data_IF_863530412568
#
_entry.id   IF_863530412568
#
_cell.length_a   1.000
_cell.length_b   1.000
_cell.length_c   1.000
_cell.angle_alpha   90.00
_cell.angle_beta   90.00
_cell.angle_gamma   90.00
#
_symmetry.space_group_name_H-M   'P 1'
#
loop_
_entity.id
_entity.type
_entity.pdbx_description
1 polymer ?
#
# COMPACT_ATOMS: atom_id res chain seq x y z
N UNK A 1 -18.66 7.06 -11.04
CA UNK A 1 -19.26 8.25 -11.00
C UNK A 1 -18.65 8.93 -9.43
N UNK A 2 -18.96 7.90 -8.30
CA UNK A 2 -18.26 8.49 -7.07
C UNK A 2 -16.54 8.81 -6.55
N UNK A 3 -15.80 7.69 -7.53
CA UNK A 3 -14.47 7.87 -7.86
C UNK A 3 -13.61 9.33 -7.92
N UNK A 4 -14.07 9.69 -9.33
CA UNK A 4 -13.85 11.00 -9.85
C UNK A 4 -14.21 12.51 -8.99
N UNK A 5 -15.02 11.95 -8.18
CA UNK A 5 -15.32 13.12 -7.29
C UNK A 5 -14.48 13.16 -6.10
N UNK A 6 -14.53 11.98 -5.29
CA UNK A 6 -13.46 11.60 -4.26
C UNK A 6 -11.94 12.26 -4.82
N UNK A 7 -11.58 11.92 -5.52
CA UNK A 7 -10.07 12.54 -6.49
C UNK A 7 -10.38 13.90 -6.21
N UNK A 8 -11.26 14.51 -6.91
CA UNK A 8 -11.50 15.67 -7.36
C UNK A 8 -11.17 16.86 -5.82
N UNK A 9 -12.07 16.13 -5.23
CA UNK A 9 -11.81 16.45 -3.25
C UNK A 9 -10.93 16.42 -3.01
N UNK A 10 -9.87 15.39 -3.19
CA UNK A 10 -8.73 15.40 -2.67
C UNK A 10 -7.49 15.68 -3.48
N UNK A 11 -7.66 15.93 -4.88
CA UNK A 11 -6.83 16.55 -5.47
C UNK A 11 -6.16 17.60 -4.63
N UNK A 12 -7.19 18.40 -4.15
CA UNK A 12 -6.02 19.58 -3.76
C UNK A 12 -5.36 19.64 -2.45
N UNK A 13 -5.72 18.28 -1.78
CA UNK A 13 -4.59 17.53 -0.81
C UNK A 13 -3.44 17.03 -1.30
N UNK A 14 -3.69 16.22 -2.05
CA UNK A 14 -2.76 15.48 -3.17
C UNK A 14 -1.85 16.59 -3.71
N UNK A 15 -2.51 17.32 -4.34
CA UNK A 15 -1.38 18.29 -4.87
C UNK A 15 -0.67 19.51 -4.17
N UNK A 16 -0.61 19.61 -2.56
CA UNK A 16 -0.10 19.80 -1.80
C UNK A 16 1.06 18.83 -1.40
N UNK A 17 1.12 17.62 -1.38
CA UNK A 17 2.31 16.83 -1.58
C UNK A 17 2.98 16.31 -2.82
N UNK A 18 2.50 16.56 -3.54
CA UNK A 18 2.96 17.11 -4.88
C UNK A 18 2.57 15.64 -6.02
N UNK A 19 1.70 15.84 -5.48
CA UNK A 19 1.11 14.30 -5.94
C UNK A 19 -0.50 14.44 -6.59
N UNK A 20 -0.69 14.26 -7.52
CA UNK A 20 -2.36 14.02 -8.51
C UNK A 20 -3.28 13.44 -7.67
N UNK A 21 -4.21 14.41 -7.52
CA UNK A 21 -5.83 13.19 -7.17
C UNK A 21 -5.56 11.71 -7.51
N UNK A 22 -5.67 11.90 -8.84
CA UNK A 22 -5.78 10.13 -9.16
C UNK A 22 -4.72 9.32 -8.17
N UNK A 23 -3.47 9.60 -7.89
CA UNK A 23 -2.59 8.99 -7.01
C UNK A 23 -3.31 8.37 -5.65
N UNK A 24 -3.88 9.01 -4.94
CA UNK A 24 -5.11 8.33 -4.19
C UNK A 24 -5.10 7.25 -4.14
N UNK A 25 -6.28 7.13 -5.23
CA UNK A 25 -6.91 5.84 -5.41
C UNK A 25 -5.88 4.60 -5.27
N UNK A 26 -4.48 4.25 -6.17
CA UNK A 26 -3.37 3.61 -5.92
C UNK A 26 -2.47 3.80 -4.64
N UNK A 27 -2.80 4.43 -4.05
CA UNK A 27 -1.98 4.56 -2.54
C UNK A 27 -2.61 3.92 -1.62
N UNK A 28 -4.38 4.34 -1.86
CA UNK A 28 -4.98 3.99 -0.84
C UNK A 28 -5.12 2.18 -1.18
N UNK A 29 -4.97 1.88 -2.22
CA UNK A 29 -5.13 0.26 -2.30
C UNK A 29 -4.02 -0.37 -2.12
N UNK A 30 -2.66 0.73 -1.89
CA UNK A 30 -1.72 0.14 -1.14
C UNK A 30 -1.56 -0.54 0.44
N UNK A 31 -2.55 0.73 1.01
CA UNK A 31 -2.70 -0.45 2.21
C UNK A 31 -3.51 -1.89 2.50
N UNK A 32 -3.71 -2.29 1.58
CA UNK A 32 -4.10 -3.52 1.42
C UNK A 32 -3.54 -4.73 1.16
N UNK A 33 -2.12 -3.51 0.15
CA UNK A 33 -1.36 -4.74 -0.37
C UNK A 33 -0.54 -3.65 -1.54
N UNK A 34 1.25 -3.79 -1.58
CA UNK A 34 1.57 -2.83 -2.66
C UNK A 34 1.15 -3.13 -3.84
N UNK A 35 1.30 -4.57 -4.12
CA UNK A 35 1.45 -5.00 -5.93
C UNK A 35 0.07 -4.70 -6.95
N UNK A 36 -1.49 -4.92 -5.84
CA UNK A 36 -2.84 -4.19 -6.40
C UNK A 36 -2.46 -2.15 -6.95
N UNK A 37 -1.70 -1.92 -5.68
CA UNK A 37 -2.00 -0.53 -5.52
C UNK A 37 -0.67 -0.04 -6.68
N UNK A 38 0.24 -0.57 -6.91
CA UNK A 38 1.21 -0.02 -8.41
C UNK A 38 0.35 -0.54 -9.65
N UNK A 39 -0.18 -1.33 -9.34
CA UNK A 39 -1.07 -1.96 -10.88
C UNK A 39 -1.81 -1.19 -11.05
N UNK A 40 -2.52 -0.62 -10.02
CA UNK A 40 -3.54 0.48 -10.48
C UNK A 40 -2.93 2.00 -10.72
N UNK A 41 -1.51 2.42 -10.46
CA UNK A 41 -0.90 3.19 -11.10
C UNK A 41 -0.98 3.48 -12.68
N UNK A 42 -1.40 2.45 -13.68
CA UNK A 42 -1.36 2.74 -14.98
C UNK A 42 -2.76 3.34 -15.16
N UNK A 43 -3.66 3.83 -14.49
CA UNK A 43 -4.88 4.39 -14.59
C UNK A 43 -3.78 6.26 -14.45
N UNK A 44 -2.80 6.89 -13.96
CA UNK A 44 -1.87 8.22 -14.18
C UNK A 44 -1.86 8.24 -15.63
N UNK A 45 -2.53 9.13 -15.64
CA UNK A 45 -1.61 9.68 -17.45
C UNK A 45 -0.48 10.34 -17.71
N UNK A 46 0.09 11.15 -15.95
CA UNK A 46 1.48 11.43 -16.08
C UNK A 46 2.08 11.16 -15.46
N UNK A 47 3.43 10.23 -17.03
CA UNK A 47 4.61 9.77 -16.17
C UNK A 47 5.57 10.22 -14.99
N UNK A 48 5.65 11.11 -14.49
CA UNK A 48 6.35 11.57 -13.44
C UNK A 48 5.50 10.98 -12.14
N UNK A 49 4.14 11.40 -12.05
CA UNK A 49 3.65 11.31 -11.34
C UNK A 49 3.28 9.24 -10.70
N UNK A 50 3.31 8.83 -11.60
CA UNK A 50 2.89 7.41 -11.96
C UNK A 50 4.41 6.75 -11.14
N UNK A 51 5.15 7.35 -11.59
CA UNK A 51 7.00 6.81 -10.85
C UNK A 51 6.91 7.38 -9.68
N UNK A 52 6.63 8.31 -9.13
CA UNK A 52 6.57 9.05 -7.61
C UNK A 52 5.44 8.51 -7.14
N UNK A 53 4.26 8.09 -7.00
CA UNK A 53 2.84 6.93 -6.76
C UNK A 53 3.99 5.69 -6.66
N UNK A 54 4.55 4.97 -7.76
CA UNK A 54 5.18 3.75 -7.65
C UNK A 54 6.48 3.91 -6.50
N UNK A 55 7.34 4.67 -6.10
CA UNK A 55 8.62 4.64 -5.28
C UNK A 55 7.58 4.96 -3.58
N UNK A 56 6.60 5.71 -3.59
CA UNK A 56 5.67 5.38 -2.20
C UNK A 56 4.85 4.69 -1.88
N UNK A 57 4.49 3.92 -2.87
CA UNK A 57 3.67 2.83 -2.60
C UNK A 57 4.06 1.68 -1.56
N UNK A 58 5.41 1.44 -2.10
CA UNK A 58 6.17 0.19 -0.97
C UNK A 58 6.31 0.90 0.74
N UNK A 59 6.41 2.34 0.46
CA UNK A 59 6.87 2.65 2.14
C UNK A 59 4.84 2.88 2.55
N UNK A 60 4.09 2.37 2.48
CA UNK A 60 2.55 2.39 3.11
C UNK A 60 2.94 0.82 3.89
N UNK A 61 2.66 1.33 4.88
CA UNK A 61 2.19 0.13 5.64
C UNK A 61 1.13 -1.20 5.07
N UNK A 62 1.16 -2.04 4.69
CA UNK A 62 0.09 -2.88 4.25
C UNK A 62 -0.60 -3.98 5.04
N UNK A 63 -1.69 -4.48 4.92
CA UNK A 63 -2.22 -5.77 5.91
C UNK A 63 -1.11 -6.61 6.14
N UNK A 64 -0.41 -7.11 4.79
CA UNK A 64 0.50 -8.27 4.91
C UNK A 64 1.74 -8.31 6.01
N UNK A 65 2.29 -6.85 6.28
CA UNK A 65 2.77 -6.47 7.84
C UNK A 65 2.53 -6.62 8.88
N UNK A 66 1.17 -6.71 9.04
CA UNK A 66 0.80 -6.60 10.50
C UNK A 66 1.11 -7.90 11.33
N UNK A 67 0.88 -9.39 10.61
CA UNK A 67 1.18 -10.38 11.47
C UNK A 67 2.69 -10.30 11.62
N UNK A 68 3.55 -9.63 11.20
CA UNK A 68 5.24 -9.45 11.25
C UNK A 68 5.40 -8.45 12.16
N UNK A 69 4.36 -7.48 12.37
CA UNK A 69 4.04 -6.69 12.98
C UNK A 69 3.92 -6.78 14.66
N UNK A 70 2.81 -7.77 15.22
CA UNK A 70 2.45 -8.40 15.79
C UNK A 70 3.30 -9.00 16.31
N UNK A 71 3.85 -10.25 15.82
CA UNK A 71 4.89 -10.95 16.37
C UNK A 71 5.93 -10.29 16.75
N UNK A 72 6.85 -9.60 16.30
CA UNK A 72 8.00 -8.69 16.93
C UNK A 72 7.18 -7.85 17.51
N UNK A 73 6.20 -7.33 18.08
CA UNK A 73 5.84 -6.45 19.13
C UNK A 73 5.33 -7.34 20.33
N UNK A 74 4.53 -8.64 20.12
CA UNK A 74 4.68 -9.78 20.92
C UNK A 74 5.96 -10.37 21.95
N UNK A 75 6.97 -9.94 20.75
CA UNK A 75 8.11 -10.88 21.34
C UNK A 75 8.67 -9.65 22.28
N UNK A 76 8.85 -8.51 21.72
CA UNK A 76 9.85 -7.56 22.41
C UNK A 76 9.33 -6.62 23.41
N UNK A 77 7.47 -6.23 23.05
CA UNK A 77 7.22 -5.46 24.19
C UNK A 77 6.13 -6.22 25.21
N UNK A 78 6.46 -6.04 26.68
CA UNK A 78 5.76 -6.78 27.88
C UNK A 78 4.16 -5.75 27.27
N UNK A 79 3.41 -6.88 27.81
CA UNK A 79 2.15 -6.52 27.46
C UNK A 79 1.49 -5.87 28.94
N UNK A 80 2.06 -4.42 28.91
CA UNK A 80 1.61 -3.58 30.21
C UNK A 80 0.56 -2.25 29.55
N UNK A 81 -0.49 -2.39 30.31
CA UNK A 81 -1.56 -1.20 30.03
C UNK A 81 -0.76 -0.13 30.73
N UNK A 82 -0.84 1.03 29.86
CA UNK A 82 -0.51 2.39 30.11
C UNK A 82 -1.84 3.52 30.27
N UNK A 83 -2.15 3.64 31.09
CA UNK A 83 -3.70 4.43 31.32
C UNK A 83 -4.59 3.31 31.64
N UNK A 84 -4.60 2.00 32.13
CA UNK A 84 -5.47 1.36 32.37
C UNK A 84 -6.65 0.94 31.17
N UNK A 85 -6.74 1.59 30.13
CA UNK A 85 -7.46 1.31 29.08
C UNK A 85 -6.85 0.95 27.19
N UNK A 86 -5.16 1.48 27.47
CA UNK A 86 -4.07 1.62 26.11
C UNK A 86 -3.05 0.43 26.63
N UNK A 87 -2.83 -0.45 25.69
CA UNK A 87 -2.20 -1.46 25.56
C UNK A 87 -0.65 -0.97 24.52
N UNK A 88 0.35 -0.90 25.69
CA UNK A 88 1.42 -0.40 25.07
C UNK A 88 1.57 -1.11 23.54
N UNK A 89 1.16 -2.09 23.34
CA UNK A 89 1.48 -2.86 22.06
C UNK A 89 1.16 -1.99 21.11
N UNK A 90 -0.82 -1.78 21.40
CA UNK A 90 -1.77 -0.70 20.52
C UNK A 90 -1.05 0.57 20.17
N UNK A 91 -0.49 1.16 21.07
CA UNK A 91 0.22 2.01 20.84
C UNK A 91 1.66 2.21 19.93
N UNK A 92 2.03 1.70 20.04
CA UNK A 92 3.72 0.59 19.24
C UNK A 92 3.42 0.48 17.40
N UNK A 93 1.90 -0.36 17.36
CA UNK A 93 1.50 -0.67 16.23
C UNK A 93 0.91 0.80 15.58
N UNK A 94 0.00 1.86 15.94
CA UNK A 94 -0.23 2.43 15.32
C UNK A 94 0.87 4.09 15.07
N UNK A 95 1.90 4.05 16.03
CA UNK A 95 3.24 4.57 16.10
C UNK A 95 4.03 3.89 14.17
N UNK A 96 3.71 2.91 13.88
CA UNK A 96 4.68 2.10 13.27
C UNK A 96 3.64 2.67 11.89
N UNK A 97 2.07 2.59 12.03
CA UNK A 97 1.18 3.01 11.01
C UNK A 97 1.37 4.18 10.42
N UNK A 98 1.41 5.08 11.64
CA UNK A 98 1.50 6.55 11.33
C UNK A 98 3.00 7.15 10.90
N UNK A 99 4.21 6.35 11.34
CA UNK A 99 5.61 6.82 10.32
C UNK A 99 5.37 5.78 9.48
N UNK A 100 5.06 5.40 8.68
CA UNK A 100 4.59 4.71 7.02
C UNK A 100 4.14 5.82 6.25
N UNK A 101 2.88 6.52 7.16
CA UNK A 101 2.14 7.37 6.34
C UNK A 101 3.17 8.71 6.48
N UNK A 102 3.51 9.11 7.58
CA UNK A 102 4.88 9.93 7.39
C UNK A 102 5.64 10.42 6.60
N UNK A 103 6.56 9.09 6.64
CA UNK A 103 7.45 8.49 5.34
C UNK A 103 6.86 8.78 4.43
N UNK A 104 6.36 8.47 3.66
CA UNK A 104 5.45 8.75 2.50
C UNK A 104 5.33 9.68 2.08
N UNK A 105 4.62 10.92 3.43
CA UNK A 105 4.42 12.45 2.77
C UNK A 105 5.78 12.91 2.97
N UNK A 106 6.94 12.70 3.69
CA UNK A 106 7.85 13.20 3.51
C UNK A 106 9.13 12.81 1.99
N UNK A 107 8.80 11.48 1.79
CA UNK A 107 9.72 10.89 0.29
C UNK A 107 8.69 11.96 -0.78
N UNK A 108 7.15 12.04 -0.76
CA UNK A 108 6.63 12.74 -1.65
C UNK A 108 6.70 14.37 -2.10
N UNK A 109 7.05 14.70 -0.47
CA UNK A 109 7.55 16.23 -0.56
C UNK A 109 8.99 16.76 -1.06
N UNK A 110 9.97 15.93 -0.89
CA UNK A 110 11.66 15.58 -1.05
C UNK A 110 11.54 15.24 -2.60
N UNK A 111 10.70 14.42 -3.55
CA UNK A 111 10.70 14.27 -4.85
C UNK A 111 10.13 15.73 -5.69
N UNK A 112 8.96 16.62 -4.91
CA UNK A 112 8.33 17.42 -5.59
C UNK A 112 9.40 18.63 -5.36
N UNK A 113 9.85 18.61 -4.22
CA UNK A 113 10.82 20.15 -4.12
C UNK A 113 11.82 19.75 -5.29
N UNK A 114 12.98 18.35 -5.56
CA UNK A 114 13.87 18.04 -5.88
C UNK A 114 13.61 18.16 -7.54
N UNK A 115 12.08 17.90 -7.78
CA UNK A 115 11.80 17.59 -9.44
C UNK A 115 11.67 19.10 -10.06
N UNK A 116 11.26 20.46 -9.15
CA UNK A 116 11.47 21.99 -9.61
C UNK A 116 10.77 22.00 -10.22
N UNK A 117 9.37 21.90 -10.96
CA UNK A 117 8.81 21.84 -12.15
C UNK A 117 7.44 22.09 -11.89
N UNK A 118 7.30 23.23 -12.15
CA UNK A 118 6.07 24.17 -12.06
C UNK A 118 4.63 23.47 -12.92
N UNK A 119 4.80 22.44 -13.45
CA UNK A 119 4.10 21.81 -14.45
C UNK A 119 2.96 21.72 -13.19
N UNK A 120 2.14 22.46 -12.98
CA UNK A 120 1.16 21.89 -12.63
C UNK A 120 0.21 21.80 -13.62
N UNK A 121 -0.43 20.25 -14.00
CA UNK A 121 -1.16 19.86 -14.74
C UNK A 121 -2.65 20.34 -13.97
N UNK A 122 -3.06 21.26 -14.90
CA UNK A 122 -4.26 21.57 -14.16
C UNK A 122 -5.45 20.70 -15.05
N UNK A 123 -6.08 19.57 -14.44
CA UNK A 123 -6.73 18.96 -14.44
C UNK A 123 -8.26 19.25 -15.01
N UNK A 124 -8.78 19.89 -15.78
CA UNK A 124 -9.86 19.71 -16.63
C UNK A 124 -10.42 18.27 -16.22
N UNK A 125 -11.14 18.15 -15.13
CA UNK A 125 -12.19 17.10 -15.40
C UNK A 125 -13.32 17.42 -15.77
N UNK A 126 -13.69 16.65 -16.96
CA UNK A 126 -15.19 16.54 -17.80
C UNK A 126 -15.31 15.69 -16.05
N UNK A 127 -16.38 15.60 -15.41
CA UNK A 127 -17.14 15.01 -14.56
C UNK A 127 -18.13 14.01 -15.35
N UNK A 128 -17.38 12.87 -15.71
CA UNK A 128 -18.37 11.99 -16.23
C UNK A 128 -20.26 11.80 -15.61
N UNK A 129 -21.37 11.64 -16.57
CA UNK A 129 -22.23 11.57 -16.11
C UNK A 129 -22.60 10.24 -15.41
N UNK A 130 -22.89 10.59 -14.32
CA UNK A 130 -23.71 9.25 -13.20
C UNK A 130 -24.09 7.97 -14.32
N UNK A 131 -23.20 7.00 -14.05
CA UNK A 131 -23.96 5.75 -14.71
C UNK A 131 -24.28 4.56 -13.67
N UNK A 132 -25.61 3.77 -13.63
CA UNK A 132 -25.91 2.80 -12.28
C UNK A 132 -24.64 1.75 -12.87
N UNK A 133 -23.62 1.48 -12.37
CA UNK A 133 -22.87 0.31 -11.83
C UNK A 133 -23.79 -0.87 -12.71
N UNK A 134 -23.40 -1.52 -13.62
CA UNK A 134 -23.73 -3.36 -13.94
C UNK A 134 -22.61 -4.37 -13.25
N UNK A 135 -23.52 -4.67 -12.59
CA UNK A 135 -22.80 -5.12 -11.54
C UNK A 135 -22.11 -6.58 -11.85
N UNK A 136 -22.76 -7.48 -13.04
CA UNK A 136 -22.47 -8.03 -14.06
C UNK A 136 -20.97 -8.27 -14.42
N UNK A 137 -20.61 -6.76 -15.20
CA UNK A 137 -19.83 -6.56 -15.96
C UNK A 137 -18.38 -6.49 -14.89
N UNK A 138 -18.71 -5.56 -13.11
CA UNK A 138 -17.80 -5.76 -12.25
C UNK A 138 -17.84 -6.94 -11.55
N UNK A 139 -18.68 -8.05 -11.20
CA UNK A 139 -18.38 -9.29 -11.02
C UNK A 139 -17.03 -9.88 -12.03
N UNK A 140 -17.52 -9.82 -13.31
CA UNK A 140 -16.06 -10.47 -14.29
C UNK A 140 -15.25 -9.94 -14.38
N UNK A 141 -14.89 -8.40 -14.56
CA UNK A 141 -13.56 -7.35 -14.26
C UNK A 141 -13.34 -8.23 -13.08
N UNK A 142 -13.64 -7.99 -11.63
CA UNK A 142 -13.16 -8.55 -10.44
C UNK A 142 -11.97 -9.97 -10.25
N UNK A 143 -13.23 -10.84 -11.10
CA UNK A 143 -12.97 -11.87 -10.92
C UNK A 143 -11.69 -12.36 -11.94
N UNK A 144 -11.71 -11.80 -13.25
CA UNK A 144 -10.68 -11.82 -14.10
C UNK A 144 -9.41 -11.32 -13.15
N UNK A 145 -9.78 -10.03 -12.68
CA UNK A 145 -8.11 -9.19 -12.16
C UNK A 145 -8.25 -10.14 -11.16
N UNK A 146 -8.57 -10.93 -10.16
CA UNK A 146 -8.41 -11.72 -8.91
C UNK A 146 -7.66 -13.21 -9.48
N UNK A 147 -7.69 -13.21 -10.32
CA UNK A 147 -6.89 -14.90 -11.48
C UNK A 147 -5.73 -14.09 -11.67
N UNK A 148 -5.55 -13.25 -12.24
CA UNK A 148 -4.25 -12.71 -12.81
C UNK A 148 -4.02 -12.81 -11.47
N UNK A 149 -4.01 -12.01 -10.78
CA UNK A 149 -3.30 -11.72 -9.25
C UNK A 149 -2.71 -12.97 -8.88
N UNK A 150 -4.35 -14.23 -8.29
CA UNK A 150 -3.69 -14.84 -7.31
C UNK A 150 -2.67 -16.16 -8.80
N UNK A 151 -2.35 -15.81 -10.10
CA UNK A 151 -1.76 -17.21 -11.17
C UNK A 151 -0.28 -16.39 -10.73
N UNK A 152 -0.09 -15.08 -10.78
CA UNK A 152 1.31 -14.34 -11.09
C UNK A 152 1.44 -14.19 -9.85
N UNK A 153 1.28 -13.93 -8.61
CA UNK A 153 1.48 -13.43 -7.03
C UNK A 153 1.62 -15.05 -6.57
N UNK A 154 0.40 -15.90 -6.29
CA UNK A 154 0.15 -17.15 -6.15
C UNK A 154 1.47 -18.17 -5.94
N UNK A 155 2.00 -18.23 -7.42
CA UNK A 155 3.01 -19.05 -7.65
C UNK A 155 4.28 -18.70 -6.78
N UNK A 156 4.44 -17.21 -6.98
CA UNK A 156 5.72 -17.11 -6.60
C UNK A 156 5.53 -17.07 -4.80
N UNK A 157 4.69 -16.65 -4.05
CA UNK A 157 4.16 -16.82 -2.59
C UNK A 157 4.19 -18.26 -2.84
N UNK A 158 3.71 -19.72 -3.14
CA UNK A 158 4.08 -20.70 -2.91
C UNK A 158 5.56 -21.45 -3.10
N UNK A 159 6.37 -20.31 -3.71
CA UNK A 159 7.51 -21.31 -4.06
C UNK A 159 8.45 -20.51 -3.16
N UNK A 160 8.57 -19.46 -2.63
CA UNK A 160 9.07 -18.72 -1.39
C UNK A 160 8.99 -19.46 -0.33
N UNK A 161 7.58 -19.72 0.09
CA UNK A 161 7.04 -20.53 1.26
C UNK A 161 7.70 -22.04 1.25
N UNK A 162 8.25 -22.51 -0.04
CA UNK A 162 8.46 -23.76 0.30
C UNK A 162 9.70 -23.66 0.31
N UNK A 163 10.53 -22.91 -0.34
CA UNK A 163 11.66 -22.21 -0.09
C UNK A 163 12.39 -22.11 1.45
N UNK A 164 11.53 -21.69 1.73
CA UNK A 164 11.74 -20.89 3.50
C UNK A 164 11.54 -22.27 4.22
N UNK A 165 10.37 -23.34 3.95
CA UNK A 165 10.24 -24.58 4.71
C UNK A 165 11.59 -25.43 4.57
N UNK A 166 11.77 -25.47 2.97
CA UNK A 166 12.93 -26.44 3.06
C UNK A 166 14.37 -25.86 3.84
N UNK A 167 14.42 -24.45 3.70
CA UNK A 167 15.90 -23.79 4.32
C UNK A 167 15.89 -23.96 5.87
N UNK A 168 14.53 -23.39 5.99
CA UNK A 168 14.01 -24.06 8.23
C UNK A 168 14.46 -25.32 8.49
N UNK A 169 13.53 -26.17 7.48
CA UNK A 169 14.33 -27.49 7.75
C UNK A 169 15.24 -28.30 7.87
N UNK A 170 16.08 -28.12 6.83
CA UNK A 170 17.26 -29.02 6.25
C UNK A 170 18.68 -28.85 7.36
N UNK A 171 19.09 -27.55 7.79
CA UNK A 171 19.85 -27.26 8.71
C UNK A 171 19.05 -27.40 9.96
N UNK A 172 19.33 -29.01 10.33
CA UNK A 172 19.16 -29.43 11.41
C UNK A 172 20.57 -29.84 11.89
N UNK A 173 21.35 -28.93 12.31
CA UNK A 173 22.40 -29.21 13.17
C UNK A 173 22.18 -30.86 14.04
N UNK A 174 23.27 -31.62 13.44
CA UNK A 174 23.29 -32.69 14.86
C UNK A 174 23.07 -32.66 15.71
N UNK A 175 22.20 -32.84 16.72
CA UNK A 175 21.86 -32.45 18.30
C UNK A 175 22.96 -34.03 18.72
N UNK A 176 24.60 -33.32 18.60
CA UNK A 176 25.13 -34.43 19.47
C UNK A 176 26.24 -33.68 19.77
N UNK A 177 26.03 -32.77 21.10
CA UNK A 177 26.74 -32.43 22.16
C UNK A 177 26.27 -32.34 23.77
N UNK A 178 26.28 -34.00 24.04
CA UNK A 178 26.19 -34.20 25.40
C UNK A 178 26.89 -33.35 26.37
#
# INVERSE_FOLDING_TARGET
GYLPRAAFLLDKLMSKAGLSGRSFIPLLSSFACAIPGIMATRSISSERDRLATIMIAPLMTCSARLPVYALLIAAFIPNQLIYGWLSLQGLVLFGLYMSGIVSALLVSVFLKLVRKDKTESIFIFELPTYRIPDIRNIALGLYDRATIFLKRVGGIIVALSILLWVLVTFPQAPDNAS
#
